data_IF_777537907542
#
_entry.id   IF_777537907542
#
_cell.length_a   1.000
_cell.length_b   1.000
_cell.length_c   1.000
_cell.angle_alpha   90.00
_cell.angle_beta   90.00
_cell.angle_gamma   90.00
#
_symmetry.space_group_name_H-M   'P 1'
#
loop_
_entity.id
_entity.type
_entity.pdbx_description
1 polymer ?
#
# COMPACT_ATOMS: atom_id res chain seq x y z
N UNK A 1 40.97 2.93 4.74
CA UNK A 1 39.53 3.65 4.39
C UNK A 1 39.83 4.84 3.08
N UNK A 2 40.17 4.70 2.32
CA UNK A 2 40.89 4.95 0.98
C UNK A 2 39.41 6.70 0.54
N UNK A 3 40.03 7.31 0.21
CA UNK A 3 40.05 8.95 0.57
C UNK A 3 38.97 8.92 -1.19
N UNK A 4 38.58 8.25 -1.58
CA UNK A 4 37.37 8.25 -2.87
C UNK A 4 36.25 7.91 -2.31
N UNK A 5 35.20 7.57 -1.59
CA UNK A 5 34.17 8.05 -1.25
C UNK A 5 33.99 9.57 -1.08
N UNK A 6 34.91 10.17 -0.91
CA UNK A 6 34.88 11.97 -0.39
C UNK A 6 34.45 12.59 -1.61
N UNK A 7 34.71 12.02 -3.04
CA UNK A 7 34.57 13.06 -3.89
C UNK A 7 33.17 13.52 -4.50
N UNK A 8 32.10 12.09 -4.16
CA UNK A 8 30.72 12.23 -3.90
C UNK A 8 30.27 13.22 -3.43
N UNK A 9 29.78 15.14 -3.72
CA UNK A 9 29.73 15.49 -2.86
C UNK A 9 29.06 15.83 -1.63
N UNK A 10 28.81 16.80 -0.46
CA UNK A 10 27.64 17.27 0.30
C UNK A 10 26.02 17.11 0.03
N UNK A 11 25.70 16.72 -1.71
CA UNK A 11 24.93 16.15 -2.19
C UNK A 11 24.18 14.91 -2.72
N UNK A 12 24.84 14.10 -1.56
CA UNK A 12 24.71 12.54 -1.53
C UNK A 12 24.66 11.52 -0.34
N UNK A 13 24.61 12.71 0.79
CA UNK A 13 24.79 11.99 2.09
C UNK A 13 23.50 10.94 2.48
N UNK A 14 22.10 11.35 2.33
CA UNK A 14 20.88 10.45 1.97
C UNK A 14 21.33 8.83 1.13
N UNK A 15 21.91 9.30 0.41
CA UNK A 15 22.13 7.77 -0.31
C UNK A 15 23.37 7.18 0.13
N UNK A 16 23.86 7.64 0.47
CA UNK A 16 25.26 7.01 1.51
C UNK A 16 24.66 6.28 2.55
N UNK A 17 23.71 7.20 3.54
CA UNK A 17 22.67 6.74 4.75
C UNK A 17 21.93 5.58 4.09
N UNK A 18 21.34 5.17 2.86
CA UNK A 18 20.66 4.43 2.48
C UNK A 18 21.42 3.17 2.31
N UNK A 19 22.17 3.06 1.37
CA UNK A 19 23.10 2.38 0.84
C UNK A 19 23.87 1.24 2.21
N UNK A 20 23.91 1.93 3.05
CA UNK A 20 24.35 1.32 4.49
C UNK A 20 23.19 0.54 5.16
N UNK A 21 22.73 1.28 5.33
CA UNK A 21 21.22 0.55 5.96
C UNK A 21 20.46 -0.61 4.98
N UNK A 22 20.38 -0.51 4.00
CA UNK A 22 20.33 -1.56 2.97
C UNK A 22 21.77 -2.99 3.09
N UNK A 23 22.37 -2.42 3.36
CA UNK A 23 23.82 -3.41 3.48
C UNK A 23 24.51 -3.69 2.20
N UNK A 24 24.57 -2.76 1.29
CA UNK A 24 24.56 -3.01 -0.18
C UNK A 24 26.06 -2.50 -0.12
N UNK A 25 26.94 -1.98 0.87
CA UNK A 25 28.30 -1.48 0.24
C UNK A 25 29.30 -2.63 -0.03
N UNK A 26 28.83 -3.73 0.27
CA UNK A 26 29.92 -4.94 -0.13
C UNK A 26 29.61 -5.20 -1.73
N UNK A 27 28.44 -5.00 -2.15
CA UNK A 27 27.83 -5.28 -3.54
C UNK A 27 28.17 -4.11 -4.49
N UNK A 28 28.10 -3.19 -4.16
CA UNK A 28 28.36 -2.00 -4.72
C UNK A 28 30.57 -1.79 -4.79
N UNK A 29 31.19 -2.47 -3.71
CA UNK A 29 32.54 -2.47 -3.90
C UNK A 29 32.95 -4.07 -4.47
N UNK A 30 32.22 -4.53 -5.09
CA UNK A 30 32.15 -5.91 -5.95
C UNK A 30 32.90 -5.29 -7.29
N UNK A 31 33.76 -6.28 -7.96
CA UNK A 31 34.33 -6.62 -9.30
C UNK A 31 33.14 -6.80 -10.25
N UNK A 32 32.86 -5.58 -10.68
CA UNK A 32 32.41 -5.46 -11.93
C UNK A 32 32.74 -3.88 -12.44
N UNK A 33 32.45 -3.91 -13.82
CA UNK A 33 32.14 -2.29 -14.23
C UNK A 33 30.82 -2.26 -13.72
N UNK A 34 29.77 -1.28 -12.62
CA UNK A 34 28.54 -0.95 -12.88
C UNK A 34 28.53 0.39 -13.25
N UNK A 35 27.35 0.50 -13.68
CA UNK A 35 26.66 1.88 -14.10
C UNK A 35 25.86 2.27 -13.10
N UNK A 36 25.84 3.17 -11.83
CA UNK A 36 25.14 3.95 -11.23
C UNK A 36 24.36 5.38 -11.14
N UNK A 37 23.33 5.27 -10.88
CA UNK A 37 22.43 6.34 -11.17
C UNK A 37 22.11 6.98 -9.85
N UNK A 38 23.02 7.59 -9.48
CA UNK A 38 22.49 8.26 -8.17
C UNK A 38 21.41 9.38 -8.06
N UNK A 39 20.33 9.47 -6.88
CA UNK A 39 19.80 10.23 -7.08
C UNK A 39 20.46 11.17 -5.73
N UNK A 40 20.18 12.76 -6.36
CA UNK A 40 20.80 13.49 -5.29
C UNK A 40 19.62 14.07 -3.81
N UNK A 41 20.55 14.28 -3.05
CA UNK A 41 20.10 14.89 -1.83
C UNK A 41 18.78 15.43 -1.86
N UNK A 42 18.81 16.46 -2.65
CA UNK A 42 17.14 17.06 -3.31
C UNK A 42 16.01 16.26 -4.32
N UNK A 43 16.86 14.92 -4.76
CA UNK A 43 15.98 13.79 -5.23
C UNK A 43 14.72 13.06 -4.10
N UNK A 44 15.93 12.69 -2.97
CA UNK A 44 14.99 12.47 -1.77
C UNK A 44 14.44 13.41 -1.11
N UNK A 45 14.34 14.82 -1.01
CA UNK A 45 13.54 15.94 -0.78
C UNK A 45 12.38 15.78 -1.47
N UNK A 46 12.50 15.51 -2.59
CA UNK A 46 11.11 15.37 -3.56
C UNK A 46 10.17 14.23 -3.23
N UNK A 47 10.67 12.98 -2.61
CA UNK A 47 10.24 12.05 -1.20
C UNK A 47 9.37 12.88 0.07
N UNK A 48 7.65 12.46 -0.14
CA UNK A 48 7.32 12.35 1.43
C UNK A 48 8.18 12.56 2.69
N UNK A 49 8.26 13.81 3.45
CA UNK A 49 9.32 13.67 4.44
C UNK A 49 9.18 11.82 5.66
N UNK A 50 7.80 11.23 5.51
CA UNK A 50 7.23 10.50 6.18
C UNK A 50 7.82 9.06 5.41
N UNK A 51 7.68 9.42 3.63
CA UNK A 51 8.38 8.01 3.27
C UNK A 51 10.09 8.00 3.36
N UNK A 52 10.75 9.02 3.32
CA UNK A 52 12.07 8.86 3.59
C UNK A 52 12.49 8.22 4.96
N UNK A 53 11.59 8.61 6.16
CA UNK A 53 11.91 7.92 7.38
C UNK A 53 11.22 6.12 7.24
N UNK A 54 10.48 6.24 7.11
CA UNK A 54 9.91 4.53 6.52
C UNK A 54 10.73 3.72 5.47
N UNK A 55 11.53 4.83 4.67
CA UNK A 55 12.64 3.91 3.95
C UNK A 55 13.88 3.09 4.66
N UNK A 56 14.02 4.76 5.51
CA UNK A 56 15.12 3.94 6.51
C UNK A 56 15.16 3.31 7.50
N UNK A 57 14.38 3.26 7.59
CA UNK A 57 13.68 2.07 9.00
C UNK A 57 14.31 0.73 8.70
N UNK A 58 14.60 0.18 9.82
CA UNK A 58 15.28 -1.50 9.36
C UNK A 58 14.14 -2.59 9.00
N UNK A 59 12.79 -2.32 9.05
CA UNK A 59 11.62 -3.16 8.89
C UNK A 59 12.13 -2.32 7.19
N UNK A 60 12.41 -1.88 6.35
CA UNK A 60 12.38 -1.27 5.43
C UNK A 60 13.12 -2.08 4.23
N UNK A 61 14.61 -2.65 5.15
CA UNK A 61 15.64 -2.79 4.93
C UNK A 61 15.69 -3.97 3.62
N UNK A 62 14.51 -5.15 3.26
CA UNK A 62 14.64 -5.42 2.01
C UNK A 62 13.98 -4.74 0.79
N UNK A 63 12.96 -3.45 1.47
CA UNK A 63 12.40 -2.55 0.20
C UNK A 63 13.66 -1.82 0.00
N UNK A 64 14.29 -1.18 1.04
CA UNK A 64 15.26 -0.42 0.39
C UNK A 64 16.44 -0.46 -0.67
N UNK A 65 16.77 -2.20 0.04
CA UNK A 65 17.71 -2.76 -0.72
C UNK A 65 17.19 -3.07 -2.73
N UNK A 66 15.93 -3.44 -2.68
CA UNK A 66 15.30 -3.34 -3.90
C UNK A 66 15.69 -2.03 -4.58
N UNK A 67 14.89 -1.33 -4.43
CA UNK A 67 15.15 0.21 -4.66
C UNK A 67 16.67 0.61 -5.00
N UNK A 68 17.03 0.72 -3.94
CA UNK A 68 18.63 0.80 -4.32
C UNK A 68 19.52 0.12 -5.76
N UNK A 69 19.27 -1.62 -5.65
CA UNK A 69 19.31 -2.39 -6.57
C UNK A 69 19.20 -1.66 -8.26
N UNK A 70 17.66 -0.93 -8.36
CA UNK A 70 17.30 -0.88 -9.42
C UNK A 70 17.83 0.43 -9.64
N UNK A 71 18.60 1.08 -9.08
CA UNK A 71 20.04 2.58 -9.50
C UNK A 71 21.41 1.80 -9.73
N UNK A 72 21.15 0.36 -10.34
CA UNK A 72 22.14 -0.13 -10.34
C UNK A 72 22.50 -1.08 -11.74
N UNK A 73 23.17 -0.92 -12.65
CA UNK A 73 23.28 -1.62 -13.99
C UNK A 73 24.40 -2.31 -14.31
N UNK A 74 24.04 -3.40 -14.59
CA UNK A 74 25.70 -4.16 -15.00
C UNK A 74 26.36 -4.09 -16.25
N UNK A 75 27.43 -3.33 -16.29
CA UNK A 75 28.17 -3.21 -17.58
C UNK A 75 28.65 -1.72 -17.25
N UNK A 76 29.44 -1.26 -18.16
CA UNK A 76 29.67 0.19 -18.45
C UNK A 76 29.63 0.92 -19.73
N UNK A 77 28.52 1.20 -18.77
CA UNK A 77 27.11 2.43 -20.31
C UNK A 77 27.85 3.60 -19.76
N UNK A 78 28.60 4.08 -20.85
CA UNK A 78 29.12 5.36 -20.70
C UNK A 78 28.09 6.01 -21.95
N UNK A 79 28.15 7.47 -21.65
CA UNK A 79 27.19 8.83 -22.52
C UNK A 79 26.85 8.23 -23.82
N UNK A 80 28.55 8.02 -24.39
CA UNK A 80 28.57 7.81 -25.59
C UNK A 80 28.17 6.29 -26.00
N UNK A 81 27.72 5.27 -25.63
CA UNK A 81 26.99 4.16 -25.42
C UNK A 81 25.66 4.67 -25.75
N UNK A 82 25.23 5.26 -24.55
CA UNK A 82 23.73 5.67 -24.49
C UNK A 82 23.16 5.80 -25.48
N UNK A 83 23.71 6.92 -25.87
CA UNK A 83 23.56 7.93 -27.07
C UNK A 83 23.43 6.99 -28.42
N UNK A 84 24.42 6.17 -28.83
CA UNK A 84 24.82 5.37 -29.77
C UNK A 84 23.58 4.01 -30.03
N UNK A 85 23.36 3.44 -28.53
CA UNK A 85 22.01 2.52 -28.22
C UNK A 85 20.58 3.27 -28.63
N UNK A 86 20.58 4.32 -28.23
CA UNK A 86 19.31 5.18 -28.46
C UNK A 86 19.05 5.78 -30.01
N UNK A 87 20.48 5.91 -30.47
CA UNK A 87 20.01 5.97 -31.90
C UNK A 87 19.83 5.19 -33.50
N UNK A 88 20.55 3.58 -32.54
CA UNK A 88 20.18 2.42 -32.98
C UNK A 88 18.63 1.84 -32.63
N UNK A 89 18.17 1.90 -31.85
CA UNK A 89 16.77 1.46 -31.42
C UNK A 89 15.62 2.45 -31.45
N UNK A 90 15.62 3.34 -33.20
CA UNK A 90 14.67 3.85 -33.06
C UNK A 90 14.42 5.33 -32.28
N UNK A 91 14.89 5.46 -31.01
CA UNK A 91 15.57 6.59 -29.91
C UNK A 91 14.76 6.38 -29.00
N UNK A 92 14.96 5.16 -28.33
CA UNK A 92 15.02 4.49 -26.96
C UNK A 92 15.97 3.62 -27.05
N UNK A 93 16.30 3.78 -25.55
CA UNK A 93 17.53 2.35 -24.97
C UNK A 93 16.63 1.44 -24.19
N UNK A 94 16.55 0.73 -24.05
CA UNK A 94 15.69 -0.20 -22.79
C UNK A 94 16.60 -1.25 -21.92
N UNK A 95 17.30 -1.20 -20.52
CA UNK A 95 18.29 -1.68 -19.85
C UNK A 95 17.91 -2.15 -18.79
N UNK A 96 17.94 -3.33 -18.20
CA UNK A 96 17.84 -3.81 -16.70
C UNK A 96 18.69 -3.97 -16.25
N UNK A 97 18.31 -3.66 -14.51
CA UNK A 97 19.00 -3.54 -13.51
C UNK A 97 19.31 -4.72 -12.63
N UNK A 98 20.48 -4.69 -11.76
CA UNK A 98 20.38 -5.81 -10.76
C UNK A 98 19.74 -5.87 -10.04
N UNK A 99 18.50 -4.67 -10.07
CA UNK A 99 17.12 -5.15 -9.16
C UNK A 99 16.12 -5.71 -9.91
N UNK A 100 16.17 -6.32 -11.36
CA UNK A 100 15.17 -6.45 -12.01
C UNK A 100 14.17 -5.23 -12.71
N UNK A 101 14.67 -3.75 -12.14
CA UNK A 101 13.74 -3.01 -12.89
C UNK A 101 14.34 -2.82 -14.46
N UNK A 102 13.36 -2.67 -15.41
CA UNK A 102 13.96 -2.19 -16.73
C UNK A 102 13.69 -0.47 -17.18
N UNK A 103 14.93 0.03 -16.67
CA UNK A 103 14.85 1.54 -17.51
C UNK A 103 14.78 1.86 -18.49
N UNK A 104 14.14 3.09 -19.28
CA UNK A 104 14.13 2.85 -21.02
C UNK A 104 14.79 4.34 -21.07
N UNK A 105 16.20 4.66 -21.36
CA UNK A 105 16.89 5.90 -21.84
C UNK A 105 16.52 6.30 -23.04
N UNK A 106 15.99 7.69 -23.19
CA UNK A 106 16.11 8.66 -24.36
C UNK A 106 16.66 10.06 -24.07
N UNK A 107 17.20 10.42 -25.42
CA UNK A 107 17.65 11.20 -25.75
C UNK A 107 16.97 12.58 -26.17
N UNK A 108 17.01 13.71 -25.64
CA UNK A 108 16.78 14.75 -26.03
C UNK A 108 17.66 16.04 -26.39
N UNK A 109 18.23 16.05 -27.82
CA UNK A 109 19.51 16.67 -27.80
C UNK A 109 20.41 16.59 -27.11
N UNK A 110 21.48 17.33 -25.91
CA UNK A 110 22.07 16.85 -25.36
C UNK A 110 21.69 16.88 -23.83
N UNK A 111 20.70 16.13 -23.37
CA UNK A 111 19.78 15.71 -22.59
C UNK A 111 19.76 14.43 -22.37
N UNK A 112 19.86 13.74 -21.72
CA UNK A 112 19.61 12.55 -21.15
C UNK A 112 18.36 12.12 -20.54
N UNK A 113 17.29 11.90 -20.61
CA UNK A 113 16.33 11.10 -19.41
C UNK A 113 16.02 9.77 -19.67
N UNK A 114 16.02 9.05 -18.56
CA UNK A 114 15.48 8.02 -18.08
C UNK A 114 14.28 7.50 -17.79
N UNK A 115 13.52 6.42 -18.15
CA UNK A 115 11.82 6.54 -17.93
C UNK A 115 12.19 4.85 -17.09
N UNK A 116 11.76 5.03 -16.05
CA UNK A 116 11.64 3.28 -15.20
C UNK A 116 10.18 2.99 -15.87
N UNK A 117 9.63 1.87 -16.08
CA UNK A 117 8.69 0.86 -16.31
C UNK A 117 7.38 1.17 -15.65
N UNK A 118 7.60 2.65 -14.70
CA UNK A 118 6.16 3.14 -14.32
C UNK A 118 5.88 4.42 -14.70
N UNK A 119 6.74 4.57 -16.08
CA UNK A 119 6.69 6.32 -16.55
C UNK A 119 7.18 7.53 -15.81
N UNK A 120 7.93 6.90 -14.16
CA UNK A 120 8.55 8.01 -13.85
C UNK A 120 9.75 8.57 -14.51
N UNK A 121 9.66 10.21 -15.01
CA UNK A 121 11.14 10.50 -16.03
C UNK A 121 12.20 11.23 -14.66
N UNK A 122 13.10 10.42 -14.91
CA UNK A 122 14.28 11.10 -14.07
C UNK A 122 15.01 11.66 -15.30
N UNK A 123 16.02 13.17 -14.80
CA UNK A 123 16.97 13.54 -15.88
C UNK A 123 18.22 13.18 -15.36
N UNK A 124 19.13 12.97 -16.43
CA UNK A 124 20.61 12.68 -15.95
C UNK A 124 21.54 14.16 -15.65
N UNK A 125 21.65 14.40 -14.38
CA UNK A 125 21.80 16.09 -14.16
C UNK A 125 23.90 16.13 -14.23
N UNK A 126 24.59 15.15 -14.06
CA UNK A 126 25.54 15.27 -14.18
C UNK A 126 26.82 14.14 -15.04
N UNK A 127 28.17 14.24 -15.72
CA UNK A 127 28.43 13.75 -16.52
C UNK A 127 29.11 12.31 -15.77
N UNK A 128 29.63 11.59 -16.66
CA UNK A 128 30.36 10.11 -16.34
C UNK A 128 31.20 11.09 -15.38
N UNK A 129 31.42 10.23 -14.17
CA UNK A 129 31.87 10.83 -12.72
C UNK A 129 32.79 9.08 -12.92
N UNK A 130 33.87 8.70 -13.80
CA UNK A 130 34.67 7.59 -13.52
C UNK A 130 35.12 6.75 -12.27
N UNK A 131 34.04 6.14 -11.80
CA UNK A 131 35.23 5.25 -10.56
C UNK A 131 35.89 4.15 -10.51
N UNK A 132 36.38 3.16 -10.06
CA UNK A 132 37.97 2.02 -10.30
C UNK A 132 36.62 0.52 -10.90
N UNK A 133 35.38 0.98 -10.55
CA UNK A 133 34.88 -0.17 -10.62
C UNK A 133 33.22 0.14 -11.38
N UNK A 134 33.01 1.73 -11.80
CA UNK A 134 31.65 2.17 -12.80
C UNK A 134 31.91 3.33 -13.17
N UNK A 135 30.79 3.68 -13.40
CA UNK A 135 30.27 4.83 -14.44
C UNK A 135 29.26 5.56 -12.90
N UNK A 136 29.69 6.81 -12.12
CA UNK A 136 28.53 7.35 -11.85
C UNK A 136 27.59 8.69 -12.38
N UNK A 137 26.47 8.24 -12.59
CA UNK A 137 25.05 10.13 -13.13
C UNK A 137 24.26 10.06 -12.33
N UNK A 138 24.69 11.51 -11.69
CA UNK A 138 23.57 12.40 -10.66
C UNK A 138 22.18 11.71 -11.49
N UNK A 139 20.67 11.82 -10.79
CA UNK A 139 19.57 11.73 -11.08
C UNK A 139 19.17 12.66 -10.10
N UNK A 140 17.68 13.49 -10.64
CA UNK A 140 16.87 14.61 -10.10
C UNK A 140 16.31 14.12 -9.21
N UNK A 141 15.69 12.45 -9.85
CA UNK A 141 14.33 11.56 -8.88
C UNK A 141 14.76 10.38 -8.69
N UNK A 142 14.79 9.33 -7.50
CA UNK A 142 14.69 8.56 -7.01
C UNK A 142 14.28 7.20 -8.03
N UNK A 143 14.51 6.55 -8.23
CA UNK A 143 14.36 5.73 -9.43
C UNK A 143 13.91 4.43 -8.87
N UNK A 144 12.55 4.46 -8.57
CA UNK A 144 11.70 2.81 -7.81
C UNK A 144 11.32 2.09 -8.67
N UNK A 145 11.50 0.79 -8.56
CA UNK A 145 10.50 -0.22 -9.17
C UNK A 145 9.27 0.05 -8.65
N UNK A 146 8.66 1.07 -9.42
CA UNK A 146 7.57 1.92 -9.12
C UNK A 146 7.70 2.55 -7.63
N UNK A 147 6.26 3.19 -7.54
CA UNK A 147 5.69 3.14 -6.19
C UNK A 147 5.58 1.45 -5.91
N UNK A 148 6.21 1.24 -4.43
CA UNK A 148 6.37 -0.55 -4.06
C UNK A 148 5.44 -1.12 -5.08
N UNK A 149 5.99 -2.21 -6.13
CA UNK A 149 5.26 -3.03 -7.04
C UNK A 149 3.23 -3.05 -6.11
N UNK A 150 2.66 -2.64 -6.16
CA UNK A 150 1.15 -2.63 -5.81
C UNK A 150 -0.17 -3.13 -6.86
N UNK A 151 1.00 -3.75 -8.14
CA UNK A 151 0.13 -4.70 -8.53
C UNK A 151 0.10 -6.29 -7.81
N UNK A 152 0.67 -6.40 -6.83
CA UNK A 152 0.37 -7.56 -6.05
C UNK A 152 0.30 -7.43 -4.44
N UNK A 153 0.42 -5.94 -4.18
CA UNK A 153 0.00 -5.46 -3.05
C UNK A 153 -1.28 -4.45 -2.89
N UNK A 154 -2.77 -5.43 -1.89
CA UNK A 154 -3.97 -4.96 -1.94
C UNK A 154 -3.60 -3.44 -0.72
N UNK A 155 -3.81 -2.26 -1.15
CA UNK A 155 -4.18 -1.37 -0.23
C UNK A 155 -5.67 -1.49 0.60
N UNK A 156 -5.94 -1.09 1.60
CA UNK A 156 -6.68 -1.43 2.70
C UNK A 156 -7.11 0.24 2.52
N UNK A 157 -8.61 0.09 1.94
CA UNK A 157 -9.64 1.85 2.09
C UNK A 157 -11.02 1.81 2.23
N UNK A 158 -11.31 2.86 2.34
CA UNK A 158 -12.48 3.70 2.91
C UNK A 158 -13.56 3.97 1.61
N UNK A 159 -14.61 4.44 1.63
CA UNK A 159 -15.53 5.08 1.35
C UNK A 159 -16.63 4.97 1.88
N UNK A 160 -17.49 5.97 1.75
CA UNK A 160 -19.33 6.41 2.14
C UNK A 160 -19.86 5.45 0.91
N UNK A 161 -20.88 4.92 1.57
CA UNK A 161 -21.34 4.66 -0.36
C UNK A 161 -22.90 4.59 -0.01
N UNK A 162 -23.55 5.21 -1.32
CA UNK A 162 -24.89 5.14 -1.33
C UNK A 162 -25.91 3.95 -1.48
N UNK A 163 -26.92 3.49 -1.55
CA UNK A 163 -27.40 2.81 -2.09
C UNK A 163 -27.44 2.04 -3.46
N UNK A 164 -26.95 2.98 -4.49
CA UNK A 164 -26.29 2.23 -5.62
C UNK A 164 -25.43 1.97 -6.23
N UNK A 165 -24.32 2.18 -4.93
CA UNK A 165 -23.14 1.56 -5.28
C UNK A 165 -22.32 0.94 -4.23
N UNK A 166 -23.42 -0.19 -4.00
CA UNK A 166 -22.89 -1.18 -3.57
C UNK A 166 -23.40 -2.53 -4.43
N UNK A 167 -22.87 -3.71 -4.88
CA UNK A 167 -21.24 -4.01 -4.17
C UNK A 167 -20.22 -2.76 -5.40
N UNK A 168 -19.20 -2.05 -4.52
CA UNK A 168 -18.15 -1.66 -5.50
C UNK A 168 -17.29 -2.65 -6.54
N UNK A 169 -18.03 -2.47 -7.95
CA UNK A 169 -16.89 -3.15 -8.65
C UNK A 169 -15.88 -3.19 -9.26
N UNK A 170 -15.64 -1.25 -8.81
CA UNK A 170 -14.19 -0.99 -9.55
C UNK A 170 -12.78 -1.29 -8.57
N UNK A 171 -13.39 -2.12 -7.97
CA UNK A 171 -11.99 -2.25 -6.68
C UNK A 171 -11.55 -4.08 -6.75
N UNK A 172 -10.12 -4.33 -6.38
CA UNK A 172 -9.54 -5.52 -6.17
C UNK A 172 -10.73 -6.44 -5.46
N UNK A 173 -10.98 -5.65 -4.82
CA UNK A 173 -12.02 -6.56 -3.42
C UNK A 173 -12.79 -5.59 -2.80
N UNK A 174 -13.66 -5.82 -2.22
CA UNK A 174 -14.20 -4.78 -0.89
C UNK A 174 -15.01 -5.34 0.55
N UNK A 175 -14.49 -4.81 1.38
CA UNK A 175 -15.59 -4.98 2.54
C UNK A 175 -16.71 -4.18 3.24
N UNK A 176 -17.85 -4.69 3.79
CA UNK A 176 -18.70 -3.66 4.41
C UNK A 176 -18.47 -3.78 6.05
N UNK A 177 -18.94 -2.62 6.67
CA UNK A 177 -19.26 -2.69 7.95
C UNK A 177 -21.26 -2.47 7.91
N UNK A 178 -21.27 -3.94 8.11
CA UNK A 178 -22.72 -4.19 7.90
C UNK A 178 -23.42 -4.48 9.87
N UNK A 179 -24.77 -3.53 9.75
CA UNK A 179 -25.28 -3.72 10.73
C UNK A 179 -26.77 -4.54 10.40
N UNK A 180 -27.02 -5.63 11.96
CA UNK A 180 -28.56 -6.25 11.73
C UNK A 180 -29.47 -4.87 11.85
N UNK A 181 -29.29 -4.27 12.38
CA UNK A 181 -30.37 -3.33 12.83
C UNK A 181 -30.27 -1.91 12.74
N UNK A 182 -31.29 -0.61 12.98
CA UNK A 182 -30.91 0.70 13.11
C UNK A 182 -30.19 0.97 14.01
N UNK A 183 -29.57 2.09 14.02
CA UNK A 183 -28.84 2.43 15.62
C UNK A 183 -29.80 3.06 16.35
N UNK A 184 -30.11 2.49 17.74
CA UNK A 184 -30.83 2.51 18.66
C UNK A 184 -30.24 4.19 19.39
N UNK A 185 -30.79 4.84 20.53
CA UNK A 185 -30.45 5.65 21.22
C UNK A 185 -29.17 5.12 22.60
N UNK A 186 -29.65 3.55 22.68
CA UNK A 186 -29.32 3.14 24.03
C UNK A 186 -27.61 2.24 23.43
N UNK A 187 -27.47 2.25 22.23
CA UNK A 187 -26.06 1.46 21.18
C UNK A 187 -25.34 2.78 20.43
N UNK A 188 -26.01 4.15 20.19
CA UNK A 188 -25.71 4.93 19.56
C UNK A 188 -24.17 5.35 20.11
N UNK A 189 -23.62 5.52 20.73
CA UNK A 189 -22.59 5.96 21.65
C UNK A 189 -21.23 4.49 21.26
N UNK A 190 -21.80 3.83 21.56
CA UNK A 190 -20.89 2.78 20.76
C UNK A 190 -20.74 2.37 19.55
N UNK A 191 -21.68 2.72 18.39
CA UNK A 191 -21.54 2.59 17.03
C UNK A 191 -20.61 4.09 16.62
N UNK A 192 -20.93 4.89 17.83
CA UNK A 192 -19.83 5.97 17.06
C UNK A 192 -18.52 5.94 17.60
N UNK A 193 -18.18 5.76 18.40
CA UNK A 193 -16.70 5.06 18.74
C UNK A 193 -16.38 3.57 17.90
N UNK A 194 -17.12 3.10 17.52
CA UNK A 194 -16.48 1.81 16.26
C UNK A 194 -16.61 2.70 14.85
N UNK A 195 -17.38 4.01 14.11
CA UNK A 195 -16.86 4.62 12.97
C UNK A 195 -15.82 5.54 13.55
N UNK A 196 -15.46 6.28 14.59
CA UNK A 196 -14.20 7.04 14.80
C UNK A 196 -13.38 6.05 15.06
N UNK A 197 -12.87 4.72 15.33
CA UNK A 197 -11.74 3.71 15.36
C UNK A 197 -11.87 3.51 13.53
N UNK A 198 -12.81 3.20 12.83
CA UNK A 198 -13.01 3.06 11.51
C UNK A 198 -12.56 3.73 10.62
N UNK A 199 -13.07 5.16 10.66
CA UNK A 199 -12.33 5.96 9.66
C UNK A 199 -10.96 7.03 10.25
N UNK A 200 -10.85 6.65 11.48
CA UNK A 200 -8.73 6.88 12.20
C UNK A 200 -8.38 5.46 11.56
N UNK A 201 -8.44 4.26 11.38
CA UNK A 201 -7.68 3.10 10.81
C UNK A 201 -8.12 2.78 9.45
N UNK A 202 -8.81 3.50 8.67
CA UNK A 202 -9.05 3.11 7.52
C UNK A 202 -8.94 4.47 6.57
N UNK A 203 -7.88 4.16 5.74
CA UNK A 203 -7.76 5.47 4.85
C UNK A 203 -8.57 6.03 3.35
N UNK A 204 -8.99 7.03 3.56
CA UNK A 204 -9.97 7.25 2.17
C UNK A 204 -9.50 7.19 0.95
N UNK A 205 -10.28 6.46 0.10
CA UNK A 205 -9.91 5.77 -0.98
C UNK A 205 -8.92 6.73 -2.35
N UNK A 206 -9.78 8.29 -2.35
CA UNK A 206 -9.20 9.27 -2.77
C UNK A 206 -7.92 10.05 -2.15
N UNK A 207 -7.07 9.73 -1.10
CA UNK A 207 -6.65 9.59 -0.61
C UNK A 207 -5.36 9.06 -0.68
N UNK A 208 -5.14 7.78 -1.39
CA UNK A 208 -4.44 6.52 -1.69
C UNK A 208 -3.72 7.09 -3.13
N UNK A 209 -2.49 6.78 -3.04
CA UNK A 209 -1.60 7.30 -4.46
C UNK A 209 -1.74 5.64 -5.62
N UNK A 210 -2.75 5.43 -5.00
CA UNK A 210 -2.61 3.84 -5.70
C UNK A 210 -4.13 3.41 -6.40
N UNK A 211 -3.97 3.02 -7.69
CA UNK A 211 -5.16 2.57 -8.61
C UNK A 211 -6.16 1.76 -7.65
N UNK A 212 -7.26 2.02 -7.81
CA UNK A 212 -8.68 1.50 -7.19
C UNK A 212 -8.61 -0.10 -7.40
N UNK A 213 -7.68 -0.74 -8.44
CA UNK A 213 -8.14 -1.91 -8.77
C UNK A 213 -6.64 -2.41 -8.13
N UNK A 214 -6.13 -2.07 -6.68
CA UNK A 214 -5.12 -2.37 -6.44
C UNK A 214 -5.51 -2.05 -5.05
N UNK A 215 -6.81 -1.69 -4.48
CA UNK A 215 -7.42 -1.27 -3.25
C UNK A 215 -8.44 -2.06 -3.11
N UNK A 216 -8.75 -2.70 -1.50
CA UNK A 216 -9.42 -3.50 -1.03
C UNK A 216 -10.45 -1.95 -0.48
N UNK A 217 -11.54 -1.97 -0.64
CA UNK A 217 -12.49 -0.91 -0.51
C UNK A 217 -13.48 -1.37 0.57
N UNK A 218 -13.24 -0.73 2.29
CA UNK A 218 -14.08 -1.36 3.25
C UNK A 218 -15.15 0.08 2.92
N UNK A 219 -16.30 -0.07 2.82
CA UNK A 219 -17.39 0.59 3.04
C UNK A 219 -18.29 0.68 3.77
N UNK A 220 -18.46 1.92 4.35
CA UNK A 220 -19.65 2.25 5.05
C UNK A 220 -21.09 2.93 4.73
N UNK A 221 -21.87 2.11 4.06
CA UNK A 221 -23.64 1.82 3.20
C UNK A 221 -24.19 3.11 4.21
N UNK A 222 -24.85 3.89 2.90
CA UNK A 222 -25.70 4.94 3.31
C UNK A 222 -27.06 5.12 2.75
N UNK A 223 -27.86 5.63 3.28
CA UNK A 223 -29.01 5.74 2.72
C UNK A 223 -29.15 6.73 1.24
N UNK A 224 -28.56 8.08 1.98
CA UNK A 224 -28.53 8.84 1.08
C UNK A 224 -27.14 9.35 0.35
N UNK A 225 -26.85 9.27 -0.97
CA UNK A 225 -25.24 9.69 -1.87
C UNK A 225 -24.81 11.08 -1.79
N UNK A 226 -25.86 11.72 -1.64
CA UNK A 226 -25.47 13.20 -0.91
C UNK A 226 -24.86 13.30 0.41
N UNK A 227 -25.38 12.18 1.24
CA UNK A 227 -24.58 12.39 2.68
C UNK A 227 -23.14 11.49 2.34
N UNK A 228 -23.27 10.45 1.72
CA UNK A 228 -21.73 10.09 1.26
C UNK A 228 -20.89 10.46 0.68
N UNK A 229 -21.39 11.65 0.10
CA UNK A 229 -20.43 12.49 -0.60
C UNK A 229 -19.94 13.62 0.40
N UNK A 230 -20.80 13.85 1.22
CA UNK A 230 -20.54 14.49 2.44
C UNK A 230 -19.56 14.33 3.62
N UNK A 231 -19.98 13.12 3.76
CA UNK A 231 -19.25 12.46 4.36
C UNK A 231 -17.82 12.43 4.40
N UNK A 232 -17.38 11.72 3.00
CA UNK A 232 -15.98 11.62 2.32
C UNK A 232 -15.53 13.02 2.99
N UNK A 233 -15.82 14.44 2.86
CA UNK A 233 -14.77 15.67 2.57
C UNK A 233 -14.91 16.12 4.61
N UNK A 234 -16.26 15.36 4.92
CA UNK A 234 -16.13 16.34 6.96
C UNK A 234 -14.76 15.76 7.01
N UNK A 235 -14.67 16.36 8.61
CA UNK A 235 -13.94 15.83 9.81
C UNK A 235 -14.37 14.71 10.29
N UNK A 236 -13.78 14.42 10.72
CA UNK A 236 -14.04 12.59 11.75
C UNK A 236 -15.19 13.08 12.60
N UNK A 237 -15.51 13.61 13.24
CA UNK A 237 -16.81 13.78 14.22
C UNK A 237 -17.81 14.30 13.72
N UNK A 238 -17.97 14.77 12.72
CA UNK A 238 -19.17 14.94 12.39
C UNK A 238 -19.40 14.18 10.99
N UNK A 239 -18.37 13.05 11.04
CA UNK A 239 -18.72 12.26 9.24
C UNK A 239 -19.68 10.99 10.44
N UNK A 240 -18.80 11.01 11.51
CA UNK A 240 -19.40 9.53 11.94
C UNK A 240 -20.96 9.70 13.02
N UNK A 241 -21.33 11.14 12.97
CA UNK A 241 -22.37 11.65 13.65
C UNK A 241 -23.69 11.90 12.84
N UNK A 242 -23.19 11.73 11.26
CA UNK A 242 -23.94 12.04 9.47
C UNK A 242 -24.31 10.41 9.50
N UNK A 243 -23.33 9.63 9.82
CA UNK A 243 -22.71 8.35 9.16
C UNK A 243 -23.81 7.33 10.01
N UNK A 244 -24.28 7.49 11.01
CA UNK A 244 -25.16 6.77 11.86
C UNK A 244 -26.35 7.15 12.00
N UNK A 245 -26.81 8.48 11.52
CA UNK A 245 -28.41 8.96 11.14
C UNK A 245 -28.63 8.01 9.35
N UNK A 246 -27.72 8.11 8.89
CA UNK A 246 -28.38 7.99 7.68
C UNK A 246 -27.93 6.79 7.16
N UNK A 247 -27.59 5.94 8.18
CA UNK A 247 -26.84 4.32 8.20
C UNK A 247 -27.80 3.76 6.51
N UNK A 248 -27.28 3.04 5.59
CA UNK A 248 -27.80 2.16 4.79
C UNK A 248 -28.17 0.70 5.40
N UNK A 249 -29.04 0.69 5.95
CA UNK A 249 -29.78 -0.66 6.78
C UNK A 249 -29.71 -1.74 5.52
N UNK A 250 -30.47 -1.47 4.41
CA UNK A 250 -31.21 -2.08 3.46
C UNK A 250 -30.03 -2.77 3.02
N UNK A 251 -29.34 -2.36 2.51
CA UNK A 251 -27.36 -3.17 2.19
C UNK A 251 -26.56 -3.56 3.08
N UNK A 252 -26.88 -2.98 4.22
CA UNK A 252 -25.91 -3.76 5.38
C UNK A 252 -26.66 -5.08 5.72
N UNK A 253 -28.16 -5.13 5.97
CA UNK A 253 -28.79 -6.88 6.40
C UNK A 253 -28.42 -7.55 4.63
N UNK A 254 -28.72 -7.01 3.69
CA UNK A 254 -28.40 -7.67 1.76
C UNK A 254 -26.85 -8.06 2.21
N UNK A 255 -25.96 -7.63 2.61
CA UNK A 255 -24.92 -8.01 2.82
C UNK A 255 -24.59 -9.23 3.80
N UNK A 256 -25.15 -9.23 5.10
CA UNK A 256 -25.03 -10.75 5.95
C UNK A 256 -26.28 -11.21 5.58
N UNK A 257 -27.29 -11.13 4.33
CA UNK A 257 -27.91 -12.30 3.97
C UNK A 257 -27.01 -12.93 3.14
N UNK A 258 -26.09 -12.17 2.40
CA UNK A 258 -25.14 -12.81 1.53
C UNK A 258 -23.87 -13.99 1.78
N UNK A 259 -23.47 -12.96 3.04
CA UNK A 259 -22.76 -13.98 3.77
C UNK A 259 -22.91 -15.12 4.43
N UNK A 260 -24.28 -14.93 5.10
CA UNK A 260 -25.08 -16.20 5.13
C UNK A 260 -25.19 -17.53 4.41
N UNK A 261 -25.49 -16.69 2.98
CA UNK A 261 -25.90 -17.49 1.89
C UNK A 261 -23.97 -18.31 1.28
N UNK A 262 -23.33 -17.63 1.20
CA UNK A 262 -22.18 -18.26 1.28
C UNK A 262 -20.97 -19.17 2.16
N UNK A 263 -21.90 -19.31 2.95
CA UNK A 263 -21.58 -20.37 4.50
C UNK A 263 -21.03 -20.16 5.41
N UNK A 264 -21.17 -18.49 5.98
CA UNK A 264 -20.61 -18.04 6.63
C UNK A 264 -21.72 -17.77 8.08
N UNK A 265 -21.18 -18.58 9.46
CA UNK A 265 -22.39 -17.92 10.65
C UNK A 265 -22.23 -16.49 10.79
N UNK A 266 -23.01 -16.13 11.03
CA UNK A 266 -23.22 -14.37 11.35
C UNK A 266 -24.25 -14.39 12.63
N UNK A 267 -23.89 -14.96 13.81
CA UNK A 267 -25.06 -14.85 14.80
C UNK A 267 -24.78 -13.82 16.04
N UNK A 268 -23.76 -13.22 15.99
CA UNK A 268 -24.15 -11.62 17.39
C UNK A 268 -24.90 -10.71 17.18
N UNK A 269 -25.04 -9.54 17.06
CA UNK A 269 -25.73 -8.41 17.03
C UNK A 269 -25.05 -7.61 16.52
N UNK A 270 -23.41 -7.23 15.85
CA UNK A 270 -22.81 -6.96 15.52
C UNK A 270 -22.47 -5.49 15.93
N UNK A 271 -22.05 -4.24 14.80
CA UNK A 271 -21.81 -4.75 13.74
C UNK A 271 -20.89 -5.46 12.85
N UNK A 272 -21.12 -5.87 11.69
CA UNK A 272 -19.85 -6.71 11.13
C UNK A 272 -19.05 -6.24 10.03
N UNK A 273 -17.76 -6.61 10.53
CA UNK A 273 -16.74 -6.38 9.00
C UNK A 273 -17.14 -7.85 8.34
N UNK A 274 -17.16 -7.14 7.12
CA UNK A 274 -17.33 -9.07 6.15
C UNK A 274 -16.52 -7.93 4.83
N UNK A 275 -15.84 -8.84 3.95
CA UNK A 275 -15.12 -9.06 3.00
C UNK A 275 -15.47 -9.85 1.80
N UNK A 276 -15.46 -9.50 0.67
CA UNK A 276 -15.71 -10.29 -0.46
C UNK A 276 -14.43 -9.66 -1.50
N UNK A 277 -14.06 -11.29 -2.14
CA UNK A 277 -13.07 -11.40 -3.43
C UNK A 277 -12.81 -12.33 -3.99
N UNK A 278 -13.15 -12.27 -5.55
CA UNK A 278 -13.51 -10.56 -6.20
C UNK A 278 -14.80 -10.43 -5.91
N UNK A 279 -15.12 -8.88 -6.10
CA UNK A 279 -16.44 -8.30 -5.75
C UNK A 279 -17.58 -8.81 -6.74
N UNK A 280 -17.50 -9.61 -7.41
CA UNK A 280 -18.50 -9.98 -8.27
C UNK A 280 -18.58 -11.48 -8.49
N UNK A 281 -18.11 -12.40 -7.29
CA UNK A 281 -18.50 -13.33 -6.44
C UNK A 281 -19.79 -12.84 -5.15
N UNK A 282 -19.94 -12.02 -4.82
CA UNK A 282 -21.36 -12.05 -3.96
C UNK A 282 -22.10 -13.19 -3.99
N UNK A 283 -22.51 -13.92 -2.90
CA UNK A 283 -23.35 -14.55 -2.26
C UNK A 283 -23.25 -15.70 -3.08
N UNK A 284 -22.13 -16.19 -3.77
CA UNK A 284 -21.50 -17.24 -3.87
C UNK A 284 -20.82 -18.06 -2.64
N UNK A 285 -21.17 -19.28 -2.72
CA UNK A 285 -20.27 -20.79 -1.40
C UNK A 285 -18.60 -20.05 -1.46
N UNK A 286 -18.15 -19.66 -0.44
CA UNK A 286 -17.08 -19.27 -0.04
C UNK A 286 -16.29 -18.26 -0.78
N UNK A 287 -17.30 -17.18 -1.15
CA UNK A 287 -16.61 -15.85 -1.69
C UNK A 287 -16.26 -14.89 -0.53
N UNK A 288 -17.05 -15.39 0.54
CA UNK A 288 -16.29 -14.46 1.76
C UNK A 288 -15.04 -14.81 2.45
N UNK A 289 -14.14 -14.04 1.93
CA UNK A 289 -12.59 -13.79 2.86
C UNK A 289 -12.08 -13.04 3.68
N UNK A 290 -13.06 -12.40 4.87
CA UNK A 290 -12.81 -12.01 6.12
C UNK A 290 -14.34 -11.51 6.78
N UNK A 291 -13.92 -11.70 7.91
CA UNK A 291 -15.27 -11.67 8.71
C UNK A 291 -14.77 -11.11 10.04
N UNK A 292 -15.12 -10.24 10.52
CA UNK A 292 -15.04 -10.31 12.24
C UNK A 292 -16.74 -9.43 12.51
N UNK A 293 -16.79 -9.65 13.61
CA UNK A 293 -18.00 -10.08 14.58
C UNK A 293 -17.75 -8.63 16.01
N UNK A 294 -18.35 -8.01 15.88
CA UNK A 294 -17.62 -6.97 16.58
C UNK A 294 -18.65 -6.53 18.08
N UNK A 295 -20.06 -7.24 17.89
CA UNK A 295 -20.91 -7.28 19.01
C UNK A 295 -20.56 -7.20 20.17
N UNK A 296 -19.17 -7.72 20.56
CA UNK A 296 -18.67 -7.88 22.27
C UNK A 296 -17.86 -6.80 22.08
N UNK A 297 -17.40 -5.62 21.00
CA UNK A 297 -16.52 -4.49 21.41
C UNK A 297 -17.39 -3.34 22.21
N UNK A 298 -17.09 -3.18 22.91
CA UNK A 298 -17.43 -2.20 24.16
C UNK A 298 -16.63 -0.83 24.18
N UNK A 299 -15.32 -0.84 24.12
CA UNK A 299 -14.14 0.37 24.49
C UNK A 299 -13.66 0.67 23.19
N UNK A 300 -13.18 1.77 22.81
CA UNK A 300 -12.67 2.43 22.02
C UNK A 300 -11.11 2.17 21.86
N UNK A 301 -10.22 1.22 22.46
CA UNK A 301 -9.03 0.47 22.43
C UNK A 301 -8.98 -0.86 21.19
N UNK A 302 -10.13 -1.36 21.64
CA UNK A 302 -11.03 -2.69 21.01
C UNK A 302 -11.09 -2.39 19.83
N UNK A 303 -11.89 -1.37 19.54
CA UNK A 303 -12.76 -0.92 18.39
C UNK A 303 -10.98 -0.49 17.33
N UNK A 304 -10.32 0.32 17.38
CA UNK A 304 -8.97 0.38 16.87
C UNK A 304 -8.48 -0.54 16.79
N UNK A 305 -8.23 -1.49 17.58
CA UNK A 305 -7.07 -2.71 17.41
C UNK A 305 -7.21 -3.63 16.54
N UNK A 306 -8.91 -3.14 16.47
CA UNK A 306 -9.84 -4.36 15.55
C UNK A 306 -9.20 -3.87 14.21
N UNK A 307 -9.94 -2.40 14.02
CA UNK A 307 -9.83 -1.68 12.93
C UNK A 307 -8.26 -1.69 12.12
N UNK A 308 -7.53 -1.70 13.18
CA UNK A 308 -5.97 -1.18 12.41
C UNK A 308 -5.53 -2.64 11.87
N UNK A 309 -6.12 -3.94 12.83
CA UNK A 309 -5.99 -5.34 12.46
C UNK A 309 -6.35 -5.60 11.15
N UNK A 310 -8.04 -5.23 10.87
CA UNK A 310 -8.25 -5.08 9.49
C UNK A 310 -7.65 -4.98 8.42
N UNK A 311 -7.06 -3.57 8.55
CA UNK A 311 -5.98 -3.22 7.67
C UNK A 311 -4.96 -4.02 7.18
N UNK A 312 -4.10 -4.23 8.27
CA UNK A 312 -3.18 -5.05 8.53
C UNK A 312 -3.06 -6.16 7.67
N UNK A 313 -3.90 -7.30 8.26
CA UNK A 313 -4.60 -8.48 7.50
C UNK A 313 -5.10 -8.06 5.72
N UNK A 314 -5.99 -7.13 5.30
CA UNK A 314 -5.79 -6.81 3.83
C UNK A 314 -4.31 -6.87 3.15
N UNK A 315 -3.66 -5.85 4.18
CA UNK A 315 -2.24 -5.86 3.35
C UNK A 315 -1.27 -6.88 3.25
N UNK A 316 -1.48 -7.64 4.28
CA UNK A 316 0.18 -8.68 4.65
C UNK A 316 -0.47 -10.21 4.23
N UNK A 317 -1.71 -10.19 3.69
CA UNK A 317 -2.25 -11.22 2.96
C UNK A 317 -2.43 -12.12 1.48
N UNK A 318 -1.70 -11.64 0.72
CA UNK A 318 -1.77 -11.59 -0.53
C UNK A 318 -2.45 -12.74 -1.29
N UNK A 319 -2.75 -13.68 -0.48
CA UNK A 319 -3.18 -14.80 -0.69
C UNK A 319 -4.53 -14.85 -0.56
N UNK A 320 -5.41 -14.47 0.08
CA UNK A 320 -6.52 -14.11 0.36
C UNK A 320 -7.25 -13.41 -0.94
N UNK A 321 -6.49 -12.58 -1.63
CA UNK A 321 -6.63 -11.67 -2.81
C UNK A 321 -6.63 -12.40 -4.52
N UNK A 322 -5.55 -13.26 -4.48
CA UNK A 322 -4.71 -13.48 -5.65
C UNK A 322 -5.54 -14.71 -6.28
N UNK A 323 -6.08 -16.03 -5.70
CA UNK A 323 -5.75 -17.31 -6.58
C UNK A 323 -7.41 -17.38 -7.20
N UNK A 324 -8.71 -17.06 -7.27
CA UNK A 324 -9.94 -16.68 -7.42
C UNK A 324 -10.11 -18.27 -6.93
N UNK A 325 -9.47 -18.92 -6.71
CA UNK A 325 -9.65 -20.61 -6.60
C UNK A 325 -9.07 -20.62 -4.60
N UNK A 326 -9.97 -20.72 -3.95
CA UNK A 326 -9.26 -20.44 -2.50
C UNK A 326 -9.52 -21.82 -1.48
N UNK A 327 -8.47 -21.83 -1.13
CA UNK A 327 -8.21 -23.20 -0.24
C UNK A 327 -9.43 -22.49 1.48
N UNK A 328 -10.69 -23.16 1.41
CA UNK A 328 -11.77 -23.11 2.25
C UNK A 328 -11.49 -23.06 3.33
N UNK A 329 -10.31 -23.67 4.02
CA UNK A 329 -9.94 -23.81 5.73
C UNK A 329 -9.87 -22.10 6.33
N UNK A 330 -9.52 -21.16 5.72
CA UNK A 330 -8.94 -19.95 5.95
C UNK A 330 -9.71 -18.94 6.19
N UNK A 331 -11.60 -19.12 6.57
CA UNK A 331 -11.83 -18.03 6.71
C UNK A 331 -11.60 -17.78 8.08
N UNK A 332 -10.59 -16.52 8.26
CA UNK A 332 -10.16 -15.63 9.88
C UNK A 332 -11.12 -15.16 10.38
N UNK A 333 -12.08 -16.06 11.75
CA UNK A 333 -12.98 -15.17 11.86
C UNK A 333 -12.39 -14.60 13.55
N UNK A 334 -13.06 -13.00 13.76
CA UNK A 334 -13.04 -12.66 15.23
C UNK A 334 -12.38 -13.16 15.97
N UNK A 335 -13.16 -14.83 16.43
CA UNK A 335 -12.94 -15.31 17.30
C UNK A 335 -11.07 -16.19 17.52
N UNK A 336 -11.25 -16.75 16.42
CA UNK A 336 -9.92 -17.57 15.70
C UNK A 336 -9.29 -16.50 15.45
N UNK A 337 -8.89 -15.37 15.53
CA UNK A 337 -7.99 -13.87 15.07
C UNK A 337 -7.80 -13.71 16.87
N UNK A 338 -8.62 -13.75 17.68
CA UNK A 338 -8.09 -13.54 19.17
C UNK A 338 -7.30 -14.81 19.67
N UNK A 339 -7.90 -15.97 19.41
CA UNK A 339 -7.13 -17.34 19.90
C UNK A 339 -5.48 -17.50 19.10
N UNK A 340 -6.13 -16.92 17.74
CA UNK A 340 -4.52 -16.98 16.88
C UNK A 340 -3.55 -16.07 17.39
N UNK A 341 -3.74 -14.76 17.27
CA UNK A 341 -3.08 -13.56 17.61
C UNK A 341 -2.90 -13.13 19.04
N UNK A 342 -3.59 -13.05 19.94
CA UNK A 342 -4.47 -12.57 21.11
C UNK A 342 -3.04 -13.47 22.20
N UNK A 343 -2.71 -14.98 22.12
CA UNK A 343 -1.17 -14.69 22.48
C UNK A 343 -0.15 -13.22 22.94
N UNK A 344 -0.07 -12.64 22.01
CA UNK A 344 0.63 -11.69 21.93
C UNK A 344 0.13 -10.47 22.67
N UNK A 345 -1.08 -10.27 22.71
CA UNK A 345 -1.91 -8.84 23.36
C UNK A 345 -2.09 -9.52 25.13
N UNK A 346 -2.26 -10.52 25.48
CA UNK A 346 -1.96 -11.19 27.34
C UNK A 346 -0.45 -11.27 27.66
N UNK A 347 0.53 -10.88 26.32
CA UNK A 347 2.09 -10.72 26.86
C UNK A 347 2.31 -9.42 27.18
N UNK A 348 1.65 -8.34 26.81
CA UNK A 348 1.72 -6.66 27.23
C UNK A 348 1.40 -6.00 28.06
N UNK A 349 0.04 -6.67 28.30
CA UNK A 349 -0.84 -6.32 29.45
C UNK A 349 -0.44 -7.29 30.88
N UNK A 350 0.48 -7.19 31.47
CA UNK A 350 0.73 -8.12 32.55
C UNK A 350 -0.25 -8.10 33.26
N UNK A 351 -0.65 -8.77 33.35
CA UNK A 351 -1.66 -9.76 34.49
C UNK A 351 -1.83 -11.15 34.65
N UNK A 352 -1.07 -11.75 35.86
CA UNK A 352 -1.01 -12.74 36.36
C UNK A 352 -2.31 -13.77 35.82
#
# INVERSE_FOLDING_TARGET
MSSRYAALSKDYTTLIAAVKAAGLVETLEGKGPFTVLAPTDAAFARLQQDAVQVLLAPEAKNELSKILKCHVISGDLSTDAILAEIAANNGAYSVDTIGGCSLTFRAAGSNISVTDQFGDIASLVASDVKQTNGLVYAVDKVLSPGAPDTSHEIHASRIFAGPNEYPPTNFAAYGILAFKSKVTIYDQERQKMLCEAFVNAVLPSSSLVVPTAAQMVTVWPMDSAEHAKAATKANITRTCDEALQDYGLAVSQKAVRDAVASGVAVDGDGPFLIAWAPPTQIGKPGAVVLKADLSTVTEYKMASDIMHRWVVEIENRPELWRSGTFDRSLIATAREWADHYGSLIFSVVGVK
#
